data_IF_553363223161
#
_entry.id   IF_553363223161
#
_cell.length_a   1.000
_cell.length_b   1.000
_cell.length_c   1.000
_cell.angle_alpha   90.00
_cell.angle_beta   90.00
_cell.angle_gamma   90.00
#
_symmetry.space_group_name_H-M   'P 1'
#
loop_
_entity.id
_entity.type
_entity.pdbx_description
1 polymer ?
#
# COMPACT_ATOMS: atom_id res chain seq x y z
N UNK A 1 2.30 -5.17 -36.28
CA UNK A 1 1.08 -4.00 -36.80
C UNK A 1 0.35 -3.99 -35.44
N UNK A 2 -0.03 -4.97 -34.72
CA UNK A 2 -1.50 -4.99 -33.69
C UNK A 2 -0.67 -4.28 -32.15
N UNK A 3 0.50 -4.15 -32.30
CA UNK A 3 0.72 -3.54 -30.75
C UNK A 3 0.84 -1.70 -30.84
N UNK A 4 0.19 -1.23 -31.95
CA UNK A 4 0.03 0.26 -31.95
C UNK A 4 -1.19 0.21 -31.71
N UNK A 5 -2.22 -0.27 -31.84
CA UNK A 5 -3.65 0.38 -31.74
C UNK A 5 -4.09 1.42 -29.94
N UNK A 6 -4.36 1.97 -30.04
CA UNK A 6 -4.94 2.65 -28.45
C UNK A 6 -5.31 1.85 -27.61
N UNK A 7 -6.42 0.55 -27.97
CA UNK A 7 -7.49 -0.29 -27.37
C UNK A 7 -6.70 -1.59 -26.99
N UNK A 8 -6.02 -1.39 -26.90
CA UNK A 8 -5.05 -3.04 -26.94
C UNK A 8 -5.15 -3.20 -25.74
N UNK A 9 -5.03 -4.33 -25.03
CA UNK A 9 -5.30 -4.99 -23.79
C UNK A 9 -3.92 -4.75 -23.26
N UNK A 10 -2.85 -4.65 -23.97
CA UNK A 10 -1.34 -4.24 -23.34
C UNK A 10 -0.76 -3.05 -23.14
N UNK A 11 -1.65 -2.10 -23.76
CA UNK A 11 -1.46 -0.93 -23.64
C UNK A 11 -2.79 0.19 -22.41
N UNK A 12 -3.61 -0.63 -21.91
CA UNK A 12 -4.37 -0.01 -21.52
C UNK A 12 -3.78 -0.54 -19.69
N UNK A 13 -2.93 -0.97 -19.38
CA UNK A 13 -2.33 -1.04 -18.00
C UNK A 13 -0.86 -0.96 -18.04
N UNK A 14 -0.08 0.14 -18.42
CA UNK A 14 1.38 0.20 -18.53
C UNK A 14 2.20 -0.14 -16.99
N UNK A 15 1.43 -0.17 -16.01
CA UNK A 15 1.55 -0.60 -14.41
C UNK A 15 1.25 -1.93 -14.05
N UNK A 16 0.07 -2.41 -15.10
CA UNK A 16 -0.24 -4.32 -14.57
C UNK A 16 0.85 -4.83 -14.61
N UNK A 17 1.86 -5.41 -14.34
CA UNK A 17 2.94 -6.46 -13.88
C UNK A 17 2.02 -7.74 -14.43
N UNK A 18 2.13 -8.12 -14.88
CA UNK A 18 1.95 -9.71 -15.58
C UNK A 18 1.53 -10.91 -14.34
N UNK A 19 0.71 -11.08 -13.89
CA UNK A 19 0.12 -11.64 -12.72
C UNK A 19 0.13 -12.97 -12.35
N UNK A 20 1.49 -13.70 -12.43
CA UNK A 20 1.80 -14.67 -11.47
C UNK A 20 2.51 -14.63 -10.22
N UNK A 21 2.23 -13.36 -9.73
CA UNK A 21 2.94 -13.18 -8.40
C UNK A 21 1.40 -13.19 -7.22
N UNK A 22 0.75 -12.98 -7.30
CA UNK A 22 -0.53 -12.44 -6.73
C UNK A 22 0.23 -14.57 -5.31
N UNK A 23 -0.09 -13.65 -4.33
CA UNK A 23 -0.37 -14.99 -3.18
C UNK A 23 -1.45 -15.41 -3.60
N UNK A 24 -1.98 -16.99 -3.73
CA UNK A 24 -2.90 -17.81 -3.21
C UNK A 24 -3.45 -17.25 -1.53
N UNK A 25 -4.56 -17.02 -1.78
CA UNK A 25 -5.68 -16.81 -0.14
C UNK A 25 -5.29 -18.29 0.81
N UNK A 26 -4.76 -17.81 2.24
CA UNK A 26 -4.63 -18.90 2.66
C UNK A 26 -6.03 -18.98 3.25
N UNK A 27 -6.18 -20.57 3.11
CA UNK A 27 -7.69 -21.03 3.91
C UNK A 27 -7.52 -21.30 5.01
N UNK A 28 -6.87 -21.44 5.89
CA UNK A 28 -6.69 -21.46 6.91
C UNK A 28 -6.88 -20.13 8.05
N UNK A 29 -6.14 -19.00 7.28
CA UNK A 29 -6.81 -17.83 7.70
C UNK A 29 -8.07 -17.42 7.57
N UNK A 30 -8.41 -17.65 6.31
CA UNK A 30 -9.90 -17.44 5.66
C UNK A 30 -10.88 -17.81 6.97
N UNK A 31 -10.62 -19.14 7.03
CA UNK A 31 -11.68 -19.90 7.46
C UNK A 31 -12.03 -19.47 9.40
N UNK A 32 -10.54 -19.20 9.15
CA UNK A 32 -10.66 -18.75 10.83
C UNK A 32 -11.65 -17.54 10.85
N UNK A 33 -11.02 -16.25 10.41
CA UNK A 33 -11.41 -14.95 10.02
C UNK A 33 -12.74 -14.88 10.22
N UNK A 34 -13.31 -15.87 8.94
CA UNK A 34 -15.04 -16.14 9.14
C UNK A 34 -15.36 -16.91 10.32
N UNK A 35 -14.97 -17.42 11.30
CA UNK A 35 -15.63 -18.29 11.83
C UNK A 35 -15.24 -17.05 13.73
N UNK A 36 -14.62 -16.35 13.45
CA UNK A 36 -14.82 -15.06 14.44
C UNK A 36 -15.65 -14.24 14.42
N UNK A 37 -15.84 -13.65 12.63
CA UNK A 37 -17.10 -12.72 12.25
C UNK A 37 -18.17 -13.06 12.75
N UNK A 38 -18.46 -14.61 12.32
CA UNK A 38 -19.44 -15.29 12.73
C UNK A 38 -20.26 -15.71 14.39
N UNK A 39 -18.60 -15.82 15.17
CA UNK A 39 -18.87 -15.43 16.66
C UNK A 39 -19.77 -14.37 17.12
N UNK A 40 -18.96 -13.09 16.39
CA UNK A 40 -19.29 -11.73 16.79
C UNK A 40 -20.60 -11.13 16.66
N UNK A 41 -21.30 -11.79 15.19
CA UNK A 41 -22.09 -11.13 14.61
C UNK A 41 -23.20 -12.91 14.40
N UNK A 42 -23.49 -13.60 16.05
CA UNK A 42 -24.52 -14.64 15.15
C UNK A 42 -25.62 -15.01 14.54
N UNK A 43 -26.50 -13.45 14.23
CA UNK A 43 -27.47 -13.97 13.11
C UNK A 43 -27.40 -13.70 11.80
N UNK A 44 -26.19 -14.04 11.71
CA UNK A 44 -25.74 -13.94 9.94
C UNK A 44 -25.03 -15.35 9.98
N UNK A 45 -25.34 -16.53 10.72
CA UNK A 45 -24.65 -18.00 11.05
C UNK A 45 -24.66 -18.32 9.33
N UNK A 46 -25.66 -18.10 8.68
CA UNK A 46 -26.60 -18.37 7.68
C UNK A 46 -24.89 -18.38 5.82
N UNK A 47 -24.56 -17.25 6.20
CA UNK A 47 -23.81 -16.73 5.46
C UNK A 47 -22.59 -17.71 5.00
N UNK A 48 -22.41 -17.66 3.32
CA UNK A 48 -20.76 -18.31 3.13
C UNK A 48 -19.75 -17.45 2.42
N UNK A 49 -18.92 -17.87 2.58
CA UNK A 49 -17.78 -17.60 1.69
C UNK A 49 -17.59 -17.60 -0.05
N UNK A 50 -18.38 -16.36 -0.61
CA UNK A 50 -18.61 -16.25 -1.97
C UNK A 50 -17.07 -16.11 -2.57
N UNK A 51 -16.35 -15.23 -2.16
CA UNK A 51 -14.84 -15.40 -2.75
C UNK A 51 -14.02 -14.91 -1.71
N UNK A 52 -12.40 -15.81 -1.98
CA UNK A 52 -11.19 -14.92 -1.03
C UNK A 52 -10.03 -14.82 -2.43
N UNK A 53 -9.59 -13.88 -1.74
CA UNK A 53 -8.29 -13.34 -2.79
C UNK A 53 -7.21 -12.47 -1.35
N UNK A 54 -5.91 -13.12 -1.74
CA UNK A 54 -4.85 -12.21 -1.46
C UNK A 54 -3.83 -11.47 -2.19
N UNK A 55 -3.05 -10.79 -1.32
CA UNK A 55 -2.51 -9.68 -1.87
C UNK A 55 -1.07 -8.91 -1.32
N UNK A 56 -0.20 -8.44 -1.59
CA UNK A 56 0.93 -7.90 -0.73
C UNK A 56 0.77 -6.87 0.00
N UNK A 57 1.18 -6.58 1.13
CA UNK A 57 1.28 -5.07 1.84
C UNK A 57 2.62 -5.04 2.24
N UNK A 58 3.23 -3.72 1.45
CA UNK A 58 4.47 -2.97 1.69
C UNK A 58 4.49 -2.90 3.19
N UNK A 59 5.27 -3.39 4.09
CA UNK A 59 5.18 -2.47 5.29
C UNK A 59 6.50 -2.48 5.51
N UNK A 60 6.92 -1.27 6.86
CA UNK A 60 7.58 -0.88 7.22
C UNK A 60 8.04 -1.26 8.86
N UNK A 61 9.03 -1.15 9.15
CA UNK A 61 9.49 -1.74 10.91
C UNK A 61 8.32 -0.80 11.95
N UNK A 62 7.93 0.39 11.48
CA UNK A 62 7.13 1.35 12.47
C UNK A 62 5.54 1.81 11.63
N UNK A 63 4.86 0.76 10.65
CA UNK A 63 4.22 0.88 10.11
C UNK A 63 3.67 2.24 9.71
N UNK A 64 4.28 3.60 9.00
CA UNK A 64 4.16 4.50 8.66
C UNK A 64 4.62 4.26 7.14
N UNK A 65 4.37 5.28 6.22
CA UNK A 65 4.84 5.23 5.01
C UNK A 65 6.16 5.74 4.45
N UNK A 66 7.30 5.69 3.61
CA UNK A 66 8.00 6.11 3.12
C UNK A 66 7.63 7.12 2.33
N UNK A 67 7.87 9.11 2.37
CA UNK A 67 7.41 9.89 1.50
C UNK A 67 8.41 10.51 1.31
N UNK A 68 8.52 10.89 -0.27
CA UNK A 68 9.27 12.39 -0.10
C UNK A 68 11.22 11.55 -0.66
N UNK A 69 11.62 12.47 -0.89
CA UNK A 69 12.87 12.41 -1.84
C UNK A 69 14.20 11.21 -1.17
N UNK A 70 14.59 10.57 -2.04
CA UNK A 70 15.45 9.77 -0.94
C UNK A 70 17.28 10.34 -1.47
N UNK A 71 18.21 10.06 0.28
CA UNK A 71 19.38 10.93 -0.56
C UNK A 71 20.28 10.63 -1.48
N UNK A 72 19.44 9.30 -2.15
CA UNK A 72 20.25 9.23 -3.31
C UNK A 72 19.70 8.34 -4.22
N UNK A 73 19.76 8.44 -5.52
CA UNK A 73 19.89 9.91 -6.05
C UNK A 73 18.96 10.66 -6.32
N UNK A 74 19.59 11.76 -6.30
CA UNK A 74 18.95 13.27 -6.60
C UNK A 74 17.49 13.14 -7.73
N UNK A 75 16.14 13.92 -6.80
CA UNK A 75 15.34 13.54 -7.41
C UNK A 75 14.35 11.93 -8.00
N UNK A 76 15.09 11.28 -7.25
CA UNK A 76 14.06 9.68 -6.87
C UNK A 76 13.50 9.70 -5.73
N UNK A 77 12.15 10.11 -5.40
CA UNK A 77 11.11 10.28 -4.78
C UNK A 77 10.03 8.96 -4.50
N UNK A 78 10.27 8.25 -3.35
CA UNK A 78 9.22 7.32 -2.98
C UNK A 78 7.80 7.69 -2.43
N UNK A 79 6.93 6.60 -2.76
CA UNK A 79 5.79 6.80 -1.89
C UNK A 79 5.28 5.05 -1.83
N UNK A 80 6.13 4.83 -1.30
CA UNK A 80 5.97 3.31 -0.23
C UNK A 80 5.77 2.75 0.88
N UNK A 81 5.91 1.90 1.61
CA UNK A 81 5.89 1.26 2.97
C UNK A 81 4.31 1.27 4.09
N UNK A 82 2.89 1.60 2.75
CA UNK A 82 1.75 2.18 3.48
C UNK A 82 1.27 0.95 4.52
N UNK A 83 1.68 -0.44 4.52
CA UNK A 83 1.34 -0.87 5.79
C UNK A 83 -0.11 -1.17 6.39
N UNK A 84 -0.57 -1.19 4.94
CA UNK A 84 -2.22 -1.43 4.63
C UNK A 84 -2.86 -0.41 5.11
N UNK A 85 -2.56 0.75 5.22
CA UNK A 85 -3.52 2.03 5.15
C UNK A 85 -3.32 2.69 3.75
N UNK A 86 -2.75 1.98 2.42
CA UNK A 86 -2.60 2.87 1.49
C UNK A 86 -3.86 3.73 0.69
N UNK A 87 -5.00 2.87 0.88
CA UNK A 87 -5.89 3.42 0.46
C UNK A 87 -6.78 4.44 1.04
N UNK A 88 -6.72 4.71 2.20
CA UNK A 88 -7.24 6.03 2.96
C UNK A 88 -6.17 7.07 2.84
N UNK A 89 -4.60 6.74 2.60
CA UNK A 89 -3.47 7.44 2.83
C UNK A 89 -3.55 8.06 1.32
N UNK A 90 -3.80 7.63 0.51
CA UNK A 90 -3.37 7.36 -0.99
C UNK A 90 -3.49 9.03 -1.73
N UNK A 91 -4.57 9.91 -1.16
CA UNK A 91 -5.06 11.10 -1.95
C UNK A 91 -4.08 12.26 -1.40
N UNK A 92 -3.83 11.86 -0.07
CA UNK A 92 -3.07 13.14 0.43
C UNK A 92 -1.42 12.99 0.56
N UNK A 93 -0.80 11.51 0.49
CA UNK A 93 0.15 11.54 -0.41
C UNK A 93 0.47 11.83 -1.44
N UNK A 94 -0.52 11.19 -2.58
CA UNK A 94 -0.27 11.82 -3.96
C UNK A 94 -0.14 13.48 -4.06
N UNK A 95 -1.13 14.13 -3.13
CA UNK A 95 -0.85 15.84 -3.22
C UNK A 95 0.23 16.36 -2.66
N UNK A 96 0.60 15.72 -1.87
CA UNK A 96 2.11 16.28 -0.75
C UNK A 96 3.21 15.86 -1.51
N UNK A 97 3.29 14.65 -2.72
CA UNK A 97 4.60 14.68 -3.21
C UNK A 97 4.20 15.23 -4.73
N UNK A 98 3.12 15.54 -5.07
CA UNK A 98 3.14 16.47 -6.16
C UNK A 98 3.70 17.77 -5.90
N UNK A 99 3.17 18.45 -4.55
CA UNK A 99 3.72 20.10 -4.27
C UNK A 99 5.06 19.24 -4.11
N UNK A 100 5.65 18.82 -3.38
CA UNK A 100 6.84 18.22 -3.21
C UNK A 100 7.90 18.07 -4.75
N UNK A 101 7.17 17.52 -5.87
CA UNK A 101 8.05 17.71 -7.11
C UNK A 101 7.79 19.04 -7.45
N UNK A 102 6.42 19.84 -8.02
CA UNK A 102 6.74 20.52 -8.41
C UNK A 102 6.71 22.22 -7.68
N UNK A 103 6.58 22.24 -6.71
CA UNK A 103 6.82 23.87 -5.92
C UNK A 103 7.87 23.64 -4.84
N UNK A 104 8.73 22.51 -4.50
CA UNK A 104 10.02 21.96 -3.99
C UNK A 104 9.71 22.09 -2.06
N UNK A 105 8.38 22.33 -1.94
CA UNK A 105 7.65 22.36 -0.49
C UNK A 105 6.47 21.94 -0.54
N UNK A 106 6.43 20.20 0.13
CA UNK A 106 4.63 19.96 0.40
C UNK A 106 3.70 20.63 1.79
N UNK A 107 3.11 20.77 1.44
CA UNK A 107 1.67 22.06 2.37
C UNK A 107 1.95 21.40 3.75
N UNK A 108 2.63 19.68 4.14
CA UNK A 108 2.40 19.73 5.49
C UNK A 108 3.90 18.94 5.48
N UNK A 109 4.26 18.92 6.77
CA UNK A 109 5.74 18.10 6.96
C UNK A 109 5.85 16.78 6.70
N UNK A 110 6.57 16.58 6.30
CA UNK A 110 7.01 15.19 5.96
C UNK A 110 8.30 14.30 6.46
N UNK A 111 8.49 15.32 7.49
CA UNK A 111 9.67 14.51 8.65
C UNK A 111 9.46 13.42 8.69
N UNK A 112 8.20 13.15 9.34
CA UNK A 112 8.03 11.58 9.91
C UNK A 112 7.65 10.73 9.10
N UNK A 113 7.74 10.72 7.35
CA UNK A 113 7.79 10.25 6.57
C UNK A 113 9.08 10.17 5.86
N UNK A 114 9.97 10.53 5.97
CA UNK A 114 11.60 10.23 5.27
C UNK A 114 12.01 9.05 5.03
N UNK A 115 12.63 8.89 4.13
CA UNK A 115 13.77 7.43 4.50
C UNK A 115 14.73 7.58 5.00
N UNK A 116 14.87 8.19 5.33
CA UNK A 116 16.60 8.49 6.25
C UNK A 116 16.25 8.26 7.56
N UNK A 117 14.96 7.92 8.28
CA UNK A 117 14.71 7.99 9.81
C UNK A 117 15.23 6.23 10.43
N UNK A 118 15.04 5.42 9.21
CA UNK A 118 15.35 4.30 9.82
C UNK A 118 16.77 4.74 10.09
N UNK A 119 18.07 4.79 9.49
CA UNK A 119 19.29 5.12 9.81
C UNK A 119 19.34 6.17 10.55
N UNK A 120 18.76 7.09 10.83
CA UNK A 120 18.57 8.18 12.04
C UNK A 120 18.38 7.70 13.12
N UNK A 121 17.87 6.49 13.32
CA UNK A 121 16.89 5.57 14.40
C UNK A 121 15.99 6.57 15.06
N UNK A 122 15.32 7.82 14.10
CA UNK A 122 14.29 8.39 14.34
C UNK A 122 13.05 7.96 14.23
N UNK A 123 12.88 6.29 14.71
CA UNK A 123 11.52 5.71 14.41
C UNK A 123 10.95 5.76 15.53
N UNK A 124 9.55 5.74 15.42
CA UNK A 124 8.83 6.29 16.49
C UNK A 124 8.38 4.86 17.22
N UNK A 125 8.26 4.61 19.01
CA UNK A 125 7.79 3.35 19.06
C UNK A 125 6.51 2.69 18.38
N UNK A 126 7.04 1.33 17.59
CA UNK A 126 5.79 0.40 17.07
C UNK A 126 4.52 0.60 17.96
N UNK A 127 3.82 1.21 17.58
CA UNK A 127 2.35 1.22 18.04
C UNK A 127 1.31 0.92 17.13
N UNK A 128 1.03 0.27 16.20
CA UNK A 128 0.46 -0.18 15.01
C UNK A 128 0.31 -1.64 15.69
N UNK A 129 -0.68 -1.69 15.96
CA UNK A 129 -1.86 -2.28 17.10
C UNK A 129 -2.25 -3.69 15.53
N UNK A 130 -1.38 -4.47 14.89
CA UNK A 130 -2.27 -5.37 14.21
C UNK A 130 -1.78 -6.74 14.87
#
# INVERSE_FOLDING_TARGET
LAALVPWSRRRSRPFAYDDGYEPSPNPRKVRRGFAEFLRLFPSLEALTIERAWAGYIDATPDALPVLGEVPYPRGFIFATGFSGHGFAMGPIAGRLLAELIVDGQPSLDLRAFRFARFAEGDVGPSRSLV
#
